data_IF_095565639109
#
_entry.id   IF_095565639109
#
_cell.length_a   1.000
_cell.length_b   1.000
_cell.length_c   1.000
_cell.angle_alpha   90.00
_cell.angle_beta   90.00
_cell.angle_gamma   90.00
#
_symmetry.space_group_name_H-M   'P 1'
#
loop_
_entity.id
_entity.type
_entity.pdbx_description
1 polymer ?
#
# COMPACT_ATOMS: atom_id res chain seq x y z
N UNK A 1 -17.36 1.97 -5.37
CA UNK A 1 -16.36 2.93 -4.36
C UNK A 1 -16.43 3.91 -4.69
N UNK A 2 -16.83 4.94 -3.99
CA UNK A 2 -16.55 6.46 -4.82
C UNK A 2 -15.13 6.66 -5.42
N UNK A 3 -14.51 7.24 -6.39
CA UNK A 3 -13.41 7.47 -7.30
C UNK A 3 -12.51 8.42 -6.17
N UNK A 4 -13.20 9.31 -5.74
CA UNK A 4 -12.29 9.70 -4.54
C UNK A 4 -11.31 9.29 -3.69
N UNK A 5 -11.69 7.97 -3.32
CA UNK A 5 -10.98 6.78 -2.18
C UNK A 5 -9.91 5.81 -2.86
N UNK A 6 -9.75 6.39 -4.05
CA UNK A 6 -9.44 5.10 -5.21
C UNK A 6 -7.42 5.89 -5.14
N UNK A 7 -6.36 4.88 -4.51
CA UNK A 7 -5.37 5.66 -4.70
C UNK A 7 -5.21 5.36 -6.45
N UNK A 8 -4.11 6.63 -7.29
CA UNK A 8 -3.89 6.28 -8.61
C UNK A 8 -2.52 6.07 -8.84
N UNK A 9 -1.84 5.41 -8.88
CA UNK A 9 -0.44 5.41 -9.38
C UNK A 9 -0.41 6.25 -10.82
N UNK A 10 1.58 6.32 -11.06
CA UNK A 10 2.35 7.11 -11.94
C UNK A 10 1.93 6.26 -13.30
N UNK A 11 1.90 5.12 -13.31
CA UNK A 11 1.51 4.14 -14.45
C UNK A 11 0.34 3.42 -14.51
N UNK A 12 -0.62 4.77 -13.84
CA UNK A 12 -2.13 4.50 -14.51
C UNK A 12 -2.54 3.56 -13.94
N UNK A 13 -2.80 2.55 -12.59
CA UNK A 13 -2.99 1.55 -11.61
C UNK A 13 -4.16 2.34 -11.11
N UNK A 14 -5.33 1.88 -11.16
CA UNK A 14 -6.13 2.33 -9.59
C UNK A 14 -6.53 1.41 -8.85
N UNK A 15 -6.16 1.83 -7.84
CA UNK A 15 -6.42 0.52 -6.29
C UNK A 15 -7.04 1.27 -5.61
N UNK A 16 -8.12 0.21 -5.11
CA UNK A 16 -9.29 0.64 -4.48
C UNK A 16 -9.15 0.26 -2.66
N UNK A 17 -8.32 -0.59 -2.74
CA UNK A 17 -8.78 -1.64 -1.31
C UNK A 17 -7.19 -2.25 -1.27
N UNK A 18 -7.08 -2.80 -0.31
CA UNK A 18 -5.39 -3.98 0.05
C UNK A 18 -5.26 -4.78 -0.80
N UNK A 19 -6.18 -5.68 -1.42
CA UNK A 19 -6.52 -6.71 -2.33
C UNK A 19 -5.80 -6.20 -3.73
N UNK A 20 -6.37 -5.15 -4.43
CA UNK A 20 -5.53 -4.30 -5.47
C UNK A 20 -4.30 -3.81 -5.08
N UNK A 21 -3.92 -3.35 -3.95
CA UNK A 21 -3.10 -2.53 -3.91
C UNK A 21 -1.87 -3.50 -3.86
N UNK A 22 -2.08 -4.41 -3.58
CA UNK A 22 -1.10 -6.18 -3.45
C UNK A 22 -1.23 -6.31 -4.51
N UNK A 23 -2.03 -6.85 -6.01
CA UNK A 23 -2.06 -6.95 -7.06
C UNK A 23 -1.21 -6.33 -7.50
N UNK A 24 -1.35 -4.42 -7.47
CA UNK A 24 -0.66 -3.56 -7.84
C UNK A 24 0.74 -3.64 -7.57
N UNK A 25 1.33 -3.63 -6.32
CA UNK A 25 2.71 -3.95 -5.96
C UNK A 25 3.41 -5.49 -6.57
N UNK A 26 2.82 -6.54 -6.86
CA UNK A 26 3.40 -7.54 -7.52
C UNK A 26 3.69 -7.17 -9.04
N UNK A 27 3.30 -6.03 -9.71
CA UNK A 27 3.49 -5.66 -11.08
C UNK A 27 4.01 -4.09 -11.11
N UNK A 28 4.93 -3.54 -10.07
CA UNK A 28 4.63 -2.21 -10.29
C UNK A 28 6.51 -2.42 -10.63
N UNK A 29 6.54 -1.28 -11.56
CA UNK A 29 7.99 -0.72 -12.18
C UNK A 29 8.66 -0.43 -10.48
N UNK A 30 10.03 -0.66 -10.50
CA UNK A 30 10.53 -0.09 -9.35
C UNK A 30 10.58 1.98 -9.13
N UNK A 31 10.72 2.61 -10.42
CA UNK A 31 10.35 3.53 -10.32
C UNK A 31 9.18 4.36 -10.27
N UNK A 32 8.01 3.50 -10.62
CA UNK A 32 6.88 3.70 -10.13
C UNK A 32 6.88 4.08 -8.69
N UNK A 33 7.38 2.69 -7.78
CA UNK A 33 7.02 2.72 -6.54
C UNK A 33 8.12 3.89 -5.74
N UNK A 34 8.99 4.21 -6.21
CA UNK A 34 10.01 5.14 -6.09
C UNK A 34 9.59 6.52 -6.10
N UNK A 35 8.26 6.55 -7.14
CA UNK A 35 7.94 8.01 -7.01
C UNK A 35 6.98 8.28 -5.93
N UNK A 36 6.37 7.48 -5.40
CA UNK A 36 5.22 7.29 -4.78
C UNK A 36 5.92 6.79 -2.71
N UNK A 37 7.04 6.43 -2.89
CA UNK A 37 8.01 6.49 -1.56
C UNK A 37 9.59 6.77 -1.86
N UNK A 38 9.64 7.79 -1.06
CA UNK A 38 11.06 8.31 -0.47
C UNK A 38 11.40 8.40 1.01
N UNK A 39 12.33 8.47 1.09
CA UNK A 39 12.90 8.76 2.28
C UNK A 39 12.56 9.31 3.17
N UNK A 40 11.34 10.27 2.87
CA UNK A 40 10.58 11.05 3.85
C UNK A 40 9.23 11.12 3.51
N UNK A 41 8.36 9.90 2.82
CA UNK A 41 7.59 9.98 2.99
C UNK A 41 6.96 8.68 1.44
N UNK A 42 5.55 8.31 2.43
CA UNK A 42 4.94 6.51 1.48
C UNK A 42 3.28 7.40 1.63
N UNK A 43 3.10 7.02 -0.19
CA UNK A 43 1.65 7.90 -0.20
C UNK A 43 1.16 6.21 -0.02
N UNK A 44 1.48 5.72 0.07
CA UNK A 44 0.60 3.77 0.05
C UNK A 44 0.07 4.32 1.71
N UNK A 45 1.23 4.55 2.39
CA UNK A 45 1.05 4.43 4.11
C UNK A 45 -0.27 5.35 3.93
N UNK A 46 0.03 7.02 3.90
CA UNK A 46 -0.81 7.58 4.02
C UNK A 46 -2.01 7.61 3.27
N UNK A 47 -1.95 6.97 2.32
CA UNK A 47 -3.49 6.31 1.89
C UNK A 47 -4.11 5.68 2.88
N UNK A 48 -3.54 4.27 3.10
CA UNK A 48 -4.23 3.28 3.83
C UNK A 48 -4.42 3.98 5.20
N UNK A 49 -4.17 4.35 5.75
CA UNK A 49 -4.24 5.55 7.17
C UNK A 49 -5.25 6.25 7.16
N UNK A 50 -5.76 7.33 5.84
CA UNK A 50 -6.31 8.20 5.94
C UNK A 50 -7.62 7.65 5.33
N UNK A 51 -7.55 7.11 3.83
CA UNK A 51 -8.39 6.67 3.45
C UNK A 51 -9.08 5.24 3.74
N UNK A 52 -8.56 4.74 3.86
CA UNK A 52 -9.13 2.93 4.20
C UNK A 52 -9.17 3.36 5.57
N UNK A 53 -8.79 4.48 6.47
CA UNK A 53 -8.72 4.20 7.80
C UNK A 53 -8.16 3.32 8.91
N UNK A 54 -6.81 2.37 8.34
CA UNK A 54 -6.16 1.77 9.37
C UNK A 54 -4.58 2.38 9.54
N UNK A 55 -4.81 2.90 10.89
CA UNK A 55 -3.66 3.60 11.13
C UNK A 55 -2.72 2.80 11.44
N UNK A 56 -3.24 1.20 11.79
CA UNK A 56 -1.47 0.49 12.75
C UNK A 56 -1.35 -0.44 11.76
N UNK A 57 -1.88 -0.65 9.81
CA UNK A 57 -1.28 -1.50 8.64
C UNK A 57 -0.45 -0.02 8.05
N UNK A 58 -1.25 1.37 7.61
CA UNK A 58 -0.30 2.57 7.62
C UNK A 58 1.12 2.30 8.59
N UNK A 59 1.21 2.26 9.60
CA UNK A 59 2.41 3.10 10.20
C UNK A 59 3.54 1.14 10.03
N UNK A 60 3.06 0.01 9.95
CA UNK A 60 3.10 -1.48 9.62
C UNK A 60 4.33 -1.26 8.40
N UNK A 61 3.82 -0.01 7.23
CA UNK A 61 4.07 -0.70 5.92
C UNK A 61 5.26 1.06 5.61
N UNK A 62 5.11 2.12 6.31
CA UNK A 62 5.46 3.25 6.65
C UNK A 62 7.26 3.14 6.07
N UNK A 63 8.00 1.74 6.76
CA UNK A 63 9.27 1.65 6.39
C UNK A 63 9.51 0.48 4.91
N UNK A 64 8.50 0.59 4.32
CA UNK A 64 8.88 -0.41 2.96
C UNK A 64 10.09 0.85 1.64
N UNK A 65 10.52 -0.38 1.53
CA UNK A 65 12.05 0.22 1.16
C UNK A 65 11.95 -0.35 -0.85
N UNK A 66 10.84 -1.41 -1.13
CA UNK A 66 10.39 -1.49 -2.73
C UNK A 66 8.94 -1.69 -2.53
N UNK A 67 8.19 -2.44 -3.39
CA UNK A 67 6.94 -3.59 -4.05
C UNK A 67 7.04 -4.42 -3.31
N UNK A 68 8.73 -4.80 -3.43
CA UNK A 68 8.23 -6.23 -2.74
C UNK A 68 8.10 -6.53 -1.24
N UNK A 69 9.13 -6.01 -0.90
CA UNK A 69 9.06 -5.27 0.51
C UNK A 69 7.72 -5.12 1.15
N UNK A 70 7.10 -3.90 0.51
CA UNK A 70 6.25 -3.98 1.14
C UNK A 70 4.90 -4.93 0.85
N UNK A 71 4.63 -5.60 -0.29
CA UNK A 71 3.59 -7.03 -0.38
C UNK A 71 3.77 -7.82 0.57
N UNK A 72 5.42 -8.28 1.10
CA UNK A 72 5.44 -8.87 2.44
C UNK A 72 5.19 -8.60 3.80
N UNK A 73 5.51 -6.70 4.15
CA UNK A 73 4.42 -6.27 5.03
C UNK A 73 3.01 -6.32 5.49
N UNK A 74 2.53 -6.39 4.17
CA UNK A 74 0.99 -6.36 3.68
C UNK A 74 0.50 -7.53 4.32
N UNK A 75 1.65 -8.55 3.20
CA UNK A 75 0.86 -10.00 3.51
C UNK A 75 1.31 -10.53 5.49
N UNK A 76 2.00 -10.33 6.19
CA UNK A 76 2.56 -10.47 7.52
C UNK A 76 1.17 -10.16 8.41
N UNK A 77 0.87 -8.85 7.89
CA UNK A 77 -0.01 -8.12 8.65
C UNK A 77 -1.35 -8.72 8.30
N UNK A 78 -1.81 -9.17 7.39
CA UNK A 78 -2.85 -9.42 6.66
C UNK A 78 -3.70 -11.11 7.65
N UNK A 79 -1.89 -11.77 7.65
CA UNK A 79 -2.19 -12.94 8.35
C UNK A 79 -2.30 -13.15 9.47
N UNK A 80 -1.61 -12.02 10.61
CA UNK A 80 -1.96 -11.70 11.92
C UNK A 80 -3.56 -11.99 12.07
N UNK A 81 -4.02 -10.38 11.38
CA UNK A 81 -5.47 -10.42 11.35
C UNK A 81 -5.99 -11.34 11.01
N UNK A 82 -6.16 -12.86 10.30
CA UNK A 82 -6.85 -13.64 10.21
C UNK A 82 -6.31 -14.61 11.19
N UNK A 83 -5.35 -14.78 11.99
CA UNK A 83 -5.27 -15.46 13.40
C UNK A 83 -5.77 -15.07 14.70
N UNK A 84 -6.27 -13.66 14.57
CA UNK A 84 -6.93 -13.01 15.80
C UNK A 84 -8.21 -13.42 15.67
N UNK A 85 -9.12 -13.58 14.83
CA UNK A 85 -10.39 -13.88 14.35
C UNK A 85 -11.07 -15.32 14.62
#
# INVERSE_FOLDING_TARGET
AAPERAFWTCDRICVRNLLELAHGLGSMRPEAFQHHVTGQRNDFSLWVGGVLAMPDLAQSIAGARDAAHMLQMLAQDMSLLRGML
#
